data_IF_891566924916
#
_entry.id   IF_891566924916
#
_cell.length_a   1.000
_cell.length_b   1.000
_cell.length_c   1.000
_cell.angle_alpha   90.00
_cell.angle_beta   90.00
_cell.angle_gamma   90.00
#
_symmetry.space_group_name_H-M   'P 1'
#
loop_
_entity.id
_entity.type
_entity.pdbx_description
1 polymer ?
#
# COMPACT_ATOMS: atom_id res chain seq x y z
N UNK A 1 2.27 -23.03 32.97
CA UNK A 1 2.13 -21.41 31.58
C UNK A 1 2.33 -22.04 30.36
N UNK A 2 1.53 -21.81 29.37
CA UNK A 2 1.37 -21.89 27.65
C UNK A 2 2.76 -21.15 27.24
N UNK A 3 3.44 -21.49 26.87
CA UNK A 3 4.73 -20.95 25.75
C UNK A 3 3.98 -19.93 24.58
N UNK A 4 3.32 -18.77 24.74
CA UNK A 4 2.59 -18.18 22.97
C UNK A 4 3.96 -18.15 22.17
N UNK A 5 4.18 -18.95 21.37
CA UNK A 5 4.98 -18.44 20.19
C UNK A 5 4.95 -17.32 19.65
N UNK A 6 5.63 -16.62 19.45
CA UNK A 6 5.70 -15.25 18.86
C UNK A 6 5.00 -15.41 17.56
N UNK A 7 3.61 -14.73 16.98
CA UNK A 7 3.26 -15.02 15.60
C UNK A 7 4.46 -14.19 14.84
N UNK A 8 4.59 -14.70 13.54
CA UNK A 8 5.62 -14.28 13.03
C UNK A 8 4.65 -13.06 11.67
N UNK A 9 4.43 -12.42 12.15
CA UNK A 9 3.06 -11.54 11.41
C UNK A 9 4.03 -10.95 10.06
N UNK A 10 5.15 -10.65 10.17
CA UNK A 10 5.94 -10.26 8.77
C UNK A 10 5.72 -11.67 7.54
N UNK A 11 6.21 -12.77 8.08
CA UNK A 11 6.09 -13.86 7.49
C UNK A 11 4.69 -14.23 6.90
N UNK A 12 3.45 -14.06 8.08
CA UNK A 12 1.67 -14.31 7.42
C UNK A 12 1.90 -13.47 6.19
N UNK A 13 1.84 -11.83 6.62
CA UNK A 13 1.81 -10.91 5.76
C UNK A 13 2.06 -11.24 4.22
N UNK A 14 3.47 -11.31 4.25
CA UNK A 14 4.45 -11.24 3.24
C UNK A 14 3.72 -12.85 2.37
N UNK A 15 3.70 -14.21 2.72
CA UNK A 15 2.91 -15.26 1.86
C UNK A 15 1.74 -14.60 2.09
N UNK A 16 0.88 -14.16 2.33
CA UNK A 16 -0.85 -13.80 2.14
C UNK A 16 -0.81 -12.91 0.54
N UNK A 17 0.08 -11.76 1.28
CA UNK A 17 -0.31 -10.65 -0.26
C UNK A 17 0.85 -11.49 -1.52
N UNK A 18 1.74 -12.04 -1.45
CA UNK A 18 2.38 -13.42 -2.33
C UNK A 18 1.07 -13.78 -3.19
N UNK A 19 0.27 -14.71 -2.31
CA UNK A 19 -0.61 -15.28 -2.87
C UNK A 19 -1.54 -14.29 -3.90
N UNK A 20 -1.86 -13.38 -3.27
CA UNK A 20 -2.46 -12.13 -4.27
C UNK A 20 -2.37 -11.62 -5.21
N UNK A 21 -0.75 -11.34 -5.53
CA UNK A 21 -0.33 -11.20 -6.36
C UNK A 21 -0.10 -12.04 -7.38
N UNK A 22 -0.11 -13.47 -7.32
CA UNK A 22 -0.09 -14.71 -7.98
C UNK A 22 -1.69 -14.72 -8.59
N UNK A 23 -2.90 -14.41 -7.93
CA UNK A 23 -4.25 -14.46 -8.17
C UNK A 23 -4.57 -15.69 -7.78
N UNK A 24 -3.90 -16.94 -6.40
CA UNK A 24 -4.03 -17.77 -5.82
C UNK A 24 -4.40 -17.51 -4.48
N UNK A 25 -5.67 -16.61 -4.93
CA UNK A 25 -6.35 -16.39 -3.49
C UNK A 25 -7.86 -16.73 -4.20
N UNK A 26 -8.77 -17.98 -3.68
CA UNK A 26 -9.69 -17.75 -3.26
C UNK A 26 -10.48 -16.62 -2.16
N UNK A 27 -10.16 -15.51 -2.37
CA UNK A 27 -11.19 -14.76 -1.60
C UNK A 27 -12.12 -15.24 -0.38
N UNK A 28 -11.31 -15.42 0.99
CA UNK A 28 -12.15 -15.79 1.86
C UNK A 28 -13.56 -14.57 2.10
N UNK A 29 -14.49 -15.27 2.20
CA UNK A 29 -15.88 -14.25 2.24
C UNK A 29 -15.65 -13.52 3.56
N UNK A 30 -15.63 -12.28 3.59
CA UNK A 30 -15.49 -11.17 4.32
C UNK A 30 -17.33 -10.70 3.32
N UNK A 31 -18.65 -10.24 3.58
CA UNK A 31 -19.35 -10.13 3.09
C UNK A 31 -20.36 -11.28 2.22
N UNK A 32 -21.56 -11.33 3.02
CA UNK A 32 -22.60 -12.56 2.80
C UNK A 32 -22.73 -11.88 1.48
N UNK A 33 -23.24 -13.20 1.01
CA UNK A 33 -24.13 -13.29 -0.35
C UNK A 33 -23.79 -12.67 -1.92
N UNK A 34 -23.47 -13.92 -2.49
CA UNK A 34 -23.69 -13.28 -3.83
C UNK A 34 -23.05 -12.45 -4.72
N UNK A 35 -22.05 -12.09 -4.49
CA UNK A 35 -21.00 -10.82 -5.65
C UNK A 35 -20.02 -11.64 -6.84
N UNK A 36 -20.43 -11.15 -8.08
CA UNK A 36 -19.52 -11.75 -8.96
C UNK A 36 -18.22 -11.05 -8.80
N UNK A 37 -17.01 -11.77 -8.25
CA UNK A 37 -15.72 -11.43 -8.00
C UNK A 37 -15.16 -10.12 -9.10
N UNK A 38 -15.51 -10.38 -10.45
CA UNK A 38 -15.24 -9.30 -11.02
C UNK A 38 -16.11 -7.96 -10.59
N UNK A 39 -17.17 -7.54 -9.91
CA UNK A 39 -18.03 -6.69 -9.54
C UNK A 39 -16.73 -5.98 -8.28
N UNK A 40 -16.23 -4.68 -8.32
CA UNK A 40 -14.93 -4.71 -9.15
C UNK A 40 -13.56 -4.01 -8.72
N UNK A 41 -12.69 -4.38 -8.67
CA UNK A 41 -12.04 -3.23 -7.99
C UNK A 41 -11.80 -2.12 -8.24
N UNK A 42 -12.17 -1.69 -9.15
CA UNK A 42 -13.44 -0.16 -9.25
C UNK A 42 -13.95 0.47 -8.44
N UNK A 43 -15.21 -0.65 -7.69
CA UNK A 43 -16.37 -0.42 -7.00
C UNK A 43 -15.73 0.03 -5.61
N UNK A 44 -14.88 -1.17 -5.11
CA UNK A 44 -13.83 -0.92 -4.09
C UNK A 44 -13.66 0.58 -3.89
N UNK A 45 -12.74 0.93 -5.11
CA UNK A 45 -11.84 2.50 -5.25
C UNK A 45 -12.88 3.21 -4.97
N UNK A 46 -14.22 3.17 -6.12
CA UNK A 46 -15.12 4.62 -5.83
C UNK A 46 -15.81 4.33 -4.48
N UNK A 47 -15.79 3.40 -3.71
CA UNK A 47 -16.37 3.41 -2.20
C UNK A 47 -15.54 4.38 -1.01
N UNK A 48 -14.37 3.72 -1.21
CA UNK A 48 -13.32 4.49 -0.72
C UNK A 48 -12.52 5.83 -1.07
N UNK A 49 -13.13 6.88 -2.34
CA UNK A 49 -12.65 7.89 -2.37
C UNK A 49 -11.72 8.51 -3.68
N UNK A 50 -11.88 7.01 -3.93
CA UNK A 50 -11.08 7.34 -5.40
C UNK A 50 -12.33 7.88 -6.98
N UNK A 51 -11.99 8.52 -7.40
CA UNK A 51 -13.36 8.77 -8.56
C UNK A 51 -12.89 8.20 -10.05
N UNK A 52 -13.62 8.30 -10.91
CA UNK A 52 -13.96 7.61 -12.18
C UNK A 52 -12.22 8.03 -13.00
N UNK A 53 -12.25 9.16 -13.23
CA UNK A 53 -10.99 9.68 -14.00
C UNK A 53 -9.84 9.05 -13.14
N UNK A 54 -9.99 9.13 -12.31
CA UNK A 54 -8.38 8.10 -10.79
C UNK A 54 -8.38 7.25 -11.34
N UNK A 55 -9.47 6.57 -11.82
CA UNK A 55 -8.83 5.18 -11.49
C UNK A 55 -9.07 4.75 -13.05
N UNK A 56 -9.93 5.11 -14.12
CA UNK A 56 -9.70 5.48 -15.54
C UNK A 56 -7.84 5.18 -15.83
N UNK A 57 -7.43 6.31 -15.02
CA UNK A 57 -5.80 7.04 -15.39
C UNK A 57 -5.26 5.73 -14.93
N UNK A 58 -5.44 5.37 -14.07
CA UNK A 58 -3.83 4.05 -13.44
C UNK A 58 -4.53 2.94 -14.49
N UNK A 59 -3.05 2.11 -14.81
CA UNK A 59 -3.25 0.85 -15.55
C UNK A 59 -4.73 -0.04 -14.38
N UNK A 60 -5.57 -0.94 -15.27
CA UNK A 60 -6.29 -1.86 -14.82
C UNK A 60 -5.60 -2.46 -13.31
N UNK A 61 -4.83 -3.37 -14.45
CA UNK A 61 -4.62 -4.38 -13.38
C UNK A 61 -3.46 -3.97 -12.11
N UNK A 62 -3.11 -2.52 -12.03
CA UNK A 62 -2.86 -1.91 -10.67
C UNK A 62 -3.45 -2.21 -9.72
N UNK A 63 -5.07 -2.31 -9.82
CA UNK A 63 -5.98 -2.01 -8.97
C UNK A 63 -6.37 -3.27 -8.60
N UNK A 64 -5.82 -3.42 -7.31
CA UNK A 64 -6.05 -4.92 -6.74
C UNK A 64 -7.56 -5.12 -5.86
N UNK A 65 -7.70 -3.79 -5.50
CA UNK A 65 -8.71 -3.69 -4.82
C UNK A 65 -8.73 -3.84 -2.98
N UNK A 66 -7.42 -3.46 -2.64
CA UNK A 66 -6.68 -3.62 -1.34
C UNK A 66 -6.93 -2.90 -0.41
N UNK A 67 -6.96 -1.55 -0.55
CA UNK A 67 -6.76 -0.38 -0.16
C UNK A 67 -7.66 -0.27 0.76
N UNK A 68 -8.05 0.73 1.36
CA UNK A 68 -9.12 1.43 2.77
C UNK A 68 -9.95 2.65 2.90
N UNK A 69 -8.79 3.51 1.90
CA UNK A 69 -8.88 5.08 1.66
C UNK A 69 -8.74 5.30 0.54
N UNK A 70 -8.44 6.66 0.12
CA UNK A 70 -7.52 7.38 -0.25
C UNK A 70 -6.53 8.48 -0.20
N UNK A 71 -5.37 8.31 0.40
CA UNK A 71 -4.26 9.05 1.04
C UNK A 71 -4.32 10.17 0.06
N UNK A 72 -4.31 9.96 -1.33
CA UNK A 72 -3.65 11.21 -1.74
C UNK A 72 -4.42 12.59 -2.06
N UNK A 73 -6.13 12.70 -1.45
CA UNK A 73 -6.92 13.31 -1.07
C UNK A 73 -6.35 14.41 0.18
N UNK A 74 -5.99 14.29 0.85
CA UNK A 74 -5.25 14.36 2.09
C UNK A 74 -3.53 14.55 1.73
N UNK A 75 -3.07 13.74 1.41
CA UNK A 75 -1.69 14.19 0.71
C UNK A 75 -1.07 15.70 -0.13
N UNK A 76 -2.38 16.36 -1.06
CA UNK A 76 -1.83 17.62 -1.10
C UNK A 76 -1.16 17.86 -2.17
N UNK A 77 -0.68 16.15 -3.14
CA UNK A 77 0.23 16.03 -4.51
C UNK A 77 0.70 17.80 -5.53
N UNK A 78 1.89 18.08 -5.00
CA UNK A 78 1.77 19.14 -6.04
C UNK A 78 3.26 18.72 -7.33
N UNK A 79 3.55 19.54 -8.04
CA UNK A 79 4.08 19.17 -9.50
C UNK A 79 5.48 19.05 -9.23
N UNK A 80 6.48 18.57 -9.53
CA UNK A 80 7.55 18.40 -9.51
C UNK A 80 8.07 17.50 -8.14
N UNK A 81 7.20 17.40 -7.09
CA UNK A 81 7.51 16.56 -5.53
C UNK A 81 7.77 15.36 -6.13
N UNK A 82 8.91 15.20 -4.93
CA UNK A 82 8.96 13.15 -5.12
C UNK A 82 8.25 12.86 -3.90
N UNK A 83 7.28 11.75 -3.99
CA UNK A 83 6.39 11.05 -3.52
C UNK A 83 7.02 9.50 -2.69
N UNK A 84 6.65 9.21 -1.87
CA UNK A 84 7.08 7.57 -1.45
C UNK A 84 5.72 6.87 -1.29
N UNK A 85 5.40 5.74 -1.64
CA UNK A 85 4.50 5.06 -1.31
C UNK A 85 4.47 3.90 -0.63
N UNK A 86 4.18 4.26 0.44
CA UNK A 86 4.47 2.58 1.47
C UNK A 86 3.53 1.72 1.45
N UNK A 87 4.05 -0.08 0.99
CA UNK A 87 3.15 -0.90 0.91
C UNK A 87 2.98 -0.70 -0.43
N UNK A 88 3.39 0.27 -1.53
CA UNK A 88 2.80 0.26 -3.28
C UNK A 88 2.25 -0.97 -4.05
N UNK A 89 2.19 -1.87 -3.45
CA UNK A 89 1.76 -3.33 -3.64
C UNK A 89 1.53 -3.65 -5.76
N UNK A 90 0.67 -3.79 -6.12
CA UNK A 90 0.55 -3.35 -7.89
C UNK A 90 0.58 -1.82 -7.98
N UNK A 91 0.89 -1.51 -7.47
CA UNK A 91 1.49 0.18 -7.81
C UNK A 91 0.07 1.60 -8.09
N UNK A 92 -0.61 0.91 -7.73
CA UNK A 92 -2.39 1.93 -8.14
C UNK A 92 -2.40 3.14 -7.67
N UNK A 93 -1.55 3.40 -6.43
CA UNK A 93 -1.32 4.74 -5.57
C UNK A 93 -0.29 5.12 -6.51
N UNK A 94 0.91 4.97 -6.50
CA UNK A 94 1.80 5.20 -7.85
C UNK A 94 1.57 5.74 -8.90
N UNK A 95 0.70 5.28 -9.43
CA UNK A 95 0.20 5.65 -11.17
C UNK A 95 -0.10 6.91 -11.09
N UNK A 96 -1.45 7.13 -10.13
CA UNK A 96 -1.69 7.89 -10.04
C UNK A 96 -1.17 9.06 -9.46
N UNK A 97 -0.36 9.01 -8.87
CA UNK A 97 0.67 9.97 -8.23
C UNK A 97 1.73 10.59 -9.53
N UNK A 98 2.29 9.71 -9.99
CA UNK A 98 2.84 9.83 -11.14
C UNK A 98 2.39 10.74 -11.99
N UNK A 99 0.68 11.09 -12.40
CA UNK A 99 0.26 12.10 -12.88
C UNK A 99 0.41 13.50 -12.27
N UNK A 100 -0.13 13.44 -11.66
CA UNK A 100 -0.13 14.48 -10.02
C UNK A 100 1.39 15.39 -10.23
N UNK A 101 2.29 14.64 -10.20
CA UNK A 101 4.06 14.83 -10.02
C UNK A 101 4.35 15.74 -10.76
N UNK A 102 3.45 15.25 -12.06
CA UNK A 102 4.37 15.52 -13.34
C UNK A 102 5.68 14.67 -14.06
N UNK A 103 5.96 14.80 -15.25
CA UNK A 103 7.49 14.40 -15.84
C UNK A 103 8.68 14.54 -14.91
N UNK A 104 8.60 15.97 -14.07
CA UNK A 104 9.61 16.10 -13.47
C UNK A 104 9.75 16.15 -11.92
N UNK A 105 8.41 15.40 -11.29
CA UNK A 105 8.59 15.02 -10.29
C UNK A 105 8.95 13.50 -10.13
N UNK A 106 8.96 12.46 -8.62
CA UNK A 106 8.87 11.23 -9.13
C UNK A 106 8.41 10.21 -7.96
N UNK A 107 8.27 9.12 -8.34
CA UNK A 107 7.33 8.80 -7.23
C UNK A 107 8.05 7.39 -7.28
N UNK A 108 8.32 6.61 -5.70
CA UNK A 108 8.87 5.96 -5.06
C UNK A 108 8.15 5.00 -4.63
N UNK A 109 7.86 3.34 -5.28
CA UNK A 109 7.00 2.29 -4.69
C UNK A 109 7.69 1.72 -4.01
N UNK A 110 7.27 1.34 -2.19
CA UNK A 110 8.06 0.28 -1.76
C UNK A 110 7.46 -0.99 -1.11
N UNK A 111 7.30 -2.12 -1.62
CA UNK A 111 6.69 -3.05 -1.04
C UNK A 111 7.92 -4.10 -1.05
N UNK A 112 7.66 -4.97 0.31
CA UNK A 112 8.04 -6.21 0.78
C UNK A 112 7.73 -7.73 0.14
N UNK A 113 7.06 -7.38 -1.22
CA UNK A 113 6.53 -8.83 -1.78
C UNK A 113 7.59 -8.57 -3.10
N UNK A 114 8.20 -9.67 -3.69
CA UNK A 114 9.09 -9.69 -4.85
C UNK A 114 7.74 -9.88 -5.86
N UNK A 115 6.62 -10.70 -5.93
CA UNK A 115 5.29 -10.85 -6.72
C UNK A 115 4.79 -9.23 -7.29
N UNK A 116 4.63 -8.40 -6.32
CA UNK A 116 4.00 -7.27 -6.17
C UNK A 116 4.69 -6.31 -6.81
N UNK A 117 6.39 -6.24 -6.73
CA UNK A 117 7.30 -5.33 -7.34
C UNK A 117 7.54 -5.99 -8.95
N UNK A 118 7.56 -7.26 -9.21
CA UNK A 118 7.61 -7.48 -10.37
C UNK A 118 6.77 -6.92 -11.23
N UNK A 119 5.14 -7.19 -11.01
CA UNK A 119 4.23 -6.91 -11.01
C UNK A 119 4.04 -5.48 -11.46
N UNK A 120 4.24 -4.54 -10.67
CA UNK A 120 4.22 -3.12 -10.37
C UNK A 120 5.61 -2.30 -11.65
N UNK A 121 6.85 -3.17 -11.47
CA UNK A 121 7.62 -2.72 -12.87
C UNK A 121 7.06 -2.99 -13.73
N UNK A 122 6.66 -4.54 -14.36
CA UNK A 122 6.51 -5.01 -15.50
C UNK A 122 5.13 -3.89 -16.08
N UNK A 123 3.78 -2.88 -15.26
CA UNK A 123 3.45 -2.56 -15.24
C UNK A 123 4.04 -1.38 -16.00
N UNK A 124 4.87 -0.94 -15.28
CA UNK A 124 5.61 0.91 -15.36
C UNK A 124 6.14 0.93 -16.85
N UNK A 125 7.24 -0.37 -16.74
CA UNK A 125 7.37 -0.48 -18.09
C UNK A 125 6.40 -0.51 -19.51
N UNK A 126 5.47 -1.17 -18.99
CA UNK A 126 4.02 -1.68 -20.60
C UNK A 126 3.50 -0.41 -20.29
N UNK A 127 3.12 0.51 -19.65
CA UNK A 127 2.73 2.13 -19.71
C UNK A 127 3.43 3.04 -19.73
N UNK A 128 4.91 2.77 -20.11
CA UNK A 128 6.23 4.09 -20.26
C UNK A 128 5.83 5.10 -19.05
N UNK A 129 5.88 4.31 -18.21
CA UNK A 129 5.89 5.37 -17.10
C UNK A 129 7.44 5.46 -17.10
N UNK A 130 8.29 7.06 -16.93
CA UNK A 130 9.68 7.35 -16.93
C UNK A 130 9.96 7.77 -15.52
N UNK A 131 8.98 8.06 -14.52
CA UNK A 131 9.28 8.63 -13.14
C UNK A 131 8.79 7.83 -11.78
N UNK A 132 8.65 6.98 -12.43
CA UNK A 132 8.23 5.70 -11.45
C UNK A 132 9.69 4.80 -11.15
N UNK A 133 10.15 4.57 -9.63
CA UNK A 133 10.81 3.41 -9.30
C UNK A 133 10.40 2.07 -8.23
N UNK A 134 9.98 1.06 -8.67
CA UNK A 134 9.47 0.25 -7.49
C UNK A 134 10.84 -0.42 -6.50
N UNK A 135 10.71 -0.48 -5.36
CA UNK A 135 11.88 -0.55 -4.87
C UNK A 135 11.42 -2.46 -3.92
N UNK A 136 11.96 -3.16 -4.17
CA UNK A 136 11.76 -4.13 -2.81
C UNK A 136 12.35 -3.88 -1.81
N UNK A 137 11.76 -3.96 -0.17
CA UNK A 137 11.92 -3.35 0.53
C UNK A 137 10.86 -3.63 1.80
N UNK A 138 11.29 -3.62 3.18
CA UNK A 138 10.04 -3.44 4.26
C UNK A 138 10.13 -2.07 4.72
N UNK A 139 9.16 -1.43 5.22
CA UNK A 139 8.53 -0.11 5.25
C UNK A 139 9.13 -0.12 6.87
N UNK A 140 9.47 -0.69 7.20
CA UNK A 140 10.33 -0.59 8.61
C UNK A 140 11.95 -0.10 8.46
N UNK A 141 12.43 -0.38 6.74
CA UNK A 141 13.87 -0.44 6.56
C UNK A 141 13.61 -0.13 5.10
N UNK A 142 13.32 1.52 4.88
CA UNK A 142 13.18 1.99 3.52
C UNK A 142 14.31 2.01 2.91
N UNK A 143 14.65 1.34 1.87
CA UNK A 143 15.53 1.83 0.67
C UNK A 143 15.98 2.74 -0.01
N UNK A 144 15.79 3.59 0.34
CA UNK A 144 15.76 5.09 0.33
C UNK A 144 16.34 5.95 1.36
N UNK A 145 17.35 6.55 0.37
CA UNK A 145 18.17 7.67 0.97
C UNK A 145 17.65 8.63 2.54
N UNK A 146 17.97 9.39 3.24
CA UNK A 146 17.20 10.80 4.27
C UNK A 146 17.00 11.26 3.38
N UNK A 147 16.17 12.29 3.70
CA UNK A 147 15.73 13.66 3.06
C UNK A 147 15.12 13.64 1.47
N UNK A 148 14.69 12.75 1.12
CA UNK A 148 14.48 12.21 -0.19
C UNK A 148 13.26 12.55 -0.38
N UNK A 149 12.13 12.52 0.08
CA UNK A 149 10.93 12.76 -0.01
C UNK A 149 9.74 14.01 0.19
N UNK A 150 9.05 14.75 -0.37
CA UNK A 150 8.46 15.68 -0.40
C UNK A 150 7.31 15.60 0.31
N UNK A 151 6.98 13.85 0.08
CA UNK A 151 5.22 13.51 -0.01
C UNK A 151 5.74 12.32 0.53
N UNK A 152 4.77 11.36 1.85
CA UNK A 152 4.85 10.06 1.80
C UNK A 152 3.03 9.91 1.62
N UNK A 153 2.70 8.98 0.76
CA UNK A 153 1.64 8.08 1.05
C UNK A 153 1.75 6.99 1.49
N UNK A 154 0.50 6.62 2.21
CA UNK A 154 0.39 5.04 2.69
C UNK A 154 -1.18 4.64 2.74
N UNK A 155 -1.72 3.46 2.36
CA UNK A 155 -2.96 2.92 2.03
C UNK A 155 -2.97 1.81 2.97
N UNK A 156 -3.85 1.72 4.46
CA UNK A 156 -3.62 -0.06 4.62
C UNK A 156 -2.56 -1.02 4.92
N UNK A 157 -1.95 -0.38 5.29
CA UNK A 157 -0.51 -1.30 5.11
C UNK A 157 0.45 -1.00 6.79
N UNK A 158 0.05 0.24 7.27
CA UNK A 158 1.23 0.20 8.67
C UNK A 158 0.50 -0.60 9.99
N UNK A 159 -0.56 -1.08 9.60
CA UNK A 159 -0.91 -1.56 10.36
C UNK A 159 -0.67 -2.98 10.51
N UNK A 160 -0.09 -3.86 9.32
CA UNK A 160 0.19 -5.00 9.25
C UNK A 160 1.94 -5.24 9.99
N UNK A 161 2.40 -3.48 9.90
CA UNK A 161 4.02 -3.79 10.29
C UNK A 161 4.14 -4.80 11.73
N UNK A 162 5.12 -5.49 12.19
CA UNK A 162 5.31 -6.07 13.60
C UNK A 162 6.06 -4.54 14.22
N UNK A 163 6.70 -3.48 14.07
CA UNK A 163 6.76 -2.61 14.33
C UNK A 163 6.62 -1.02 14.05
N UNK A 164 5.75 -1.23 14.57
CA UNK A 164 5.09 0.77 13.74
C UNK A 164 6.07 2.04 14.32
N UNK A 165 6.46 1.80 15.34
CA UNK A 165 7.28 2.78 15.82
C UNK A 165 8.41 3.15 14.61
N UNK A 166 9.02 2.06 14.22
CA UNK A 166 10.15 1.81 13.16
C UNK A 166 9.79 2.43 11.56
N UNK A 167 8.66 2.16 11.78
CA UNK A 167 8.29 2.28 10.18
C UNK A 167 7.75 4.37 10.50
N UNK A 168 7.22 4.52 11.47
CA UNK A 168 7.22 5.85 11.68
C UNK A 168 8.87 7.06 11.72
N UNK A 169 9.44 6.12 12.52
CA UNK A 169 10.99 6.97 12.45
C UNK A 169 11.54 7.07 10.55
N UNK A 170 11.30 5.24 9.91
CA UNK A 170 11.56 5.62 8.55
C UNK A 170 11.11 6.57 7.64
N UNK A 171 10.06 6.63 7.71
CA UNK A 171 8.83 7.71 7.52
C UNK A 171 9.68 9.18 7.67
N UNK A 172 9.72 9.35 8.67
CA UNK A 172 10.62 10.28 9.58
C UNK A 172 11.86 10.90 8.59
N UNK A 173 12.75 9.85 8.72
CA UNK A 173 14.26 9.76 8.07
C UNK A 173 14.26 10.57 6.62
N UNK A 174 13.24 9.56 5.94
CA UNK A 174 13.12 9.77 4.66
C UNK A 174 12.61 11.01 3.60
N UNK A 175 11.58 11.70 4.90
CA UNK A 175 11.31 13.03 4.56
C UNK A 175 12.05 14.37 4.35
N UNK A 176 11.86 15.20 3.75
CA UNK A 176 12.43 16.15 3.45
C UNK A 176 12.10 17.16 4.98
N UNK A 177 12.74 18.53 5.07
CA UNK A 177 12.22 19.30 6.40
C UNK A 177 11.76 19.87 5.69
N UNK A 178 10.03 19.99 6.29
CA UNK A 178 8.97 20.65 5.72
C UNK A 178 8.02 19.84 4.25
N UNK A 179 8.71 18.53 4.29
CA UNK A 179 7.64 17.29 3.89
C UNK A 179 6.47 17.05 4.64
N UNK A 180 5.20 16.37 3.95
CA UNK A 180 4.30 15.96 4.97
C UNK A 180 3.96 14.36 4.72
N UNK A 181 3.32 13.56 5.21
CA UNK A 181 2.90 12.16 5.07
C UNK A 181 1.27 12.42 5.08
N UNK A 182 0.82 11.53 4.56
CA UNK A 182 -0.66 11.28 4.65
C UNK A 182 -1.17 9.94 4.78
N UNK A 183 -1.71 9.31 5.45
CA UNK A 183 -2.05 7.80 5.88
C UNK A 183 -3.70 7.81 6.01
N UNK A 184 -3.88 7.11 5.18
CA UNK A 184 -5.04 6.09 5.03
C UNK A 184 -5.18 4.72 5.49
N UNK A 185 -5.38 4.05 7.04
CA UNK A 185 -5.30 3.36 7.87
C UNK A 185 -6.57 3.12 8.62
N UNK A 186 -6.70 1.92 8.89
CA UNK A 186 -7.92 1.47 10.05
C UNK A 186 -7.43 1.64 11.26
N UNK A 187 -8.58 2.52 12.13
CA UNK A 187 -8.14 2.46 13.31
C UNK A 187 -8.98 1.99 14.51
N UNK A 188 -8.74 1.51 15.63
CA UNK A 188 -9.53 0.95 16.83
C UNK A 188 -10.36 2.09 17.44
N UNK A 189 -11.31 2.03 17.49
CA UNK A 189 -12.60 2.72 18.56
C UNK A 189 -12.39 2.11 20.25
N UNK A 190 -11.89 0.84 20.35
CA UNK A 190 -11.96 -0.09 21.63
C UNK A 190 -10.72 -0.84 21.09
N UNK A 191 -9.79 -1.31 22.26
CA UNK A 191 -8.97 -2.20 22.73
C UNK A 191 -9.60 -3.48 21.85
N UNK A 192 -8.74 -4.23 21.06
CA UNK A 192 -8.65 -5.42 20.61
C UNK A 192 -8.44 -6.73 21.83
N UNK A 193 -9.17 -7.55 21.58
CA UNK A 193 -8.84 -8.83 23.04
C UNK A 193 -7.52 -9.76 22.52
N UNK A 194 -7.52 -9.92 23.83
CA UNK A 194 -5.91 -11.12 23.33
C UNK A 194 -6.37 -12.19 22.33
N UNK A 195 -7.46 -12.44 22.29
CA UNK A 195 -8.10 -13.64 21.35
C UNK A 195 -7.85 -13.19 19.74
N UNK A 196 -8.37 -12.26 19.56
CA UNK A 196 -8.13 -11.15 18.41
C UNK A 196 -6.99 -10.63 17.97
N UNK A 197 -6.18 -10.60 18.74
CA UNK A 197 -4.81 -9.92 18.40
C UNK A 197 -3.65 -11.34 18.14
N UNK A 198 -4.11 -11.86 18.82
CA UNK A 198 -3.49 -14.05 18.40
C UNK A 198 -4.38 -14.19 16.82
N UNK A 199 -5.39 -13.92 16.46
CA UNK A 199 -5.66 -14.69 15.36
C UNK A 199 -5.42 -13.98 14.04
N UNK A 200 -4.52 -15.21 13.48
CA UNK A 200 -3.98 -14.48 11.89
C UNK A 200 -4.75 -14.24 11.08
N UNK A 201 -5.88 -14.60 10.94
CA UNK A 201 -7.11 -14.17 9.68
C UNK A 201 -7.12 -12.71 9.85
N UNK A 202 -7.48 -12.01 11.15
CA UNK A 202 -7.61 -10.47 11.38
C UNK A 202 -5.90 -9.93 10.85
N UNK A 203 -5.39 -10.20 10.53
CA UNK A 203 -4.49 -9.60 9.85
C UNK A 203 -4.02 -9.15 8.60
N UNK A 204 -4.74 -10.18 7.75
CA UNK A 204 -4.92 -10.70 6.28
C UNK A 204 -5.80 -10.77 5.65
N UNK A 205 -7.34 -10.47 5.83
CA UNK A 205 -8.86 -10.96 5.77
C UNK A 205 -8.95 -12.59 4.93
#
# INVERSE_FOLDING_TARGET
MRNFKKIDVRNIVRNSYKKIAIGDVKRGKCYDGSINLKKSSIDISRKIGYSDEEISTAPEEANMGLGCGNPQLIANIKKEETVIDLGSGGGFDCFLASKKVGIKGYIIGVDMTYEMINKSRTMAKKYRYKNIDFRLGEIENLPVADNTADVIISNCVINLSPNKQRVYNEACRVLKKGGRIAISDIVLIRELTNEMKQDEKLYCG
#
